data_IF_865268140926
#
_entry.id   IF_865268140926
#
_cell.length_a   1.000
_cell.length_b   1.000
_cell.length_c   1.000
_cell.angle_alpha   90.00
_cell.angle_beta   90.00
_cell.angle_gamma   90.00
#
_symmetry.space_group_name_H-M   'P 1'
#
loop_
_entity.id
_entity.type
_entity.pdbx_description
1 polymer ?
#
# COMPACT_ATOMS: atom_id res chain seq x y z
N UNK A 1 -5.45 15.05 -1.48
CA UNK A 1 -4.75 13.83 -1.24
C UNK A 1 -3.46 13.66 -1.20
N UNK A 2 -2.48 14.27 -1.45
CA UNK A 2 -0.91 14.15 -1.54
C UNK A 2 -0.36 14.52 -0.47
N UNK A 3 -0.96 15.96 -0.42
CA UNK A 3 -0.31 16.38 0.95
C UNK A 3 -0.91 15.91 2.04
N UNK A 4 -2.20 15.29 2.46
CA UNK A 4 -2.06 14.49 3.43
C UNK A 4 -1.49 12.80 3.69
N UNK A 5 -1.01 12.29 2.42
CA UNK A 5 -0.36 11.49 2.10
C UNK A 5 1.27 11.58 2.63
N UNK A 6 1.67 12.72 2.36
CA UNK A 6 3.18 12.93 2.49
C UNK A 6 2.90 13.54 3.83
N UNK A 7 2.44 13.91 4.66
CA UNK A 7 2.15 14.10 5.94
C UNK A 7 2.07 12.29 6.67
N UNK A 8 1.33 11.47 5.99
CA UNK A 8 1.57 10.77 6.64
C UNK A 8 2.61 9.93 6.75
N UNK A 9 3.31 10.08 5.50
CA UNK A 9 4.82 9.40 4.95
C UNK A 9 5.78 9.92 5.71
N UNK A 10 5.52 11.16 7.19
CA UNK A 10 6.54 11.76 7.53
C UNK A 10 7.20 10.88 8.55
N UNK A 11 8.73 10.64 8.00
CA UNK A 11 9.52 9.75 8.32
C UNK A 11 10.31 9.97 10.19
N UNK A 12 10.02 11.28 10.40
CA UNK A 12 9.57 11.33 11.80
C UNK A 12 9.35 10.62 12.91
N UNK A 13 7.56 9.99 11.90
CA UNK A 13 6.83 9.35 12.99
C UNK A 13 7.09 7.90 13.04
N UNK A 14 6.67 6.75 13.89
CA UNK A 14 6.61 5.45 14.26
C UNK A 14 6.68 4.82 12.96
N UNK A 15 7.15 3.96 12.54
CA UNK A 15 6.28 3.11 10.97
C UNK A 15 4.82 3.07 11.45
N UNK A 16 4.85 2.05 12.35
CA UNK A 16 2.93 1.45 12.49
C UNK A 16 2.20 2.95 12.51
N UNK A 17 2.59 4.62 12.51
CA UNK A 17 1.64 5.27 13.04
C UNK A 17 2.02 5.87 11.73
N UNK A 18 3.08 5.43 10.23
CA UNK A 18 3.44 5.95 9.17
C UNK A 18 2.05 5.26 8.42
N UNK A 19 2.02 3.91 8.82
CA UNK A 19 1.54 2.93 8.22
C UNK A 19 -0.34 3.03 7.83
N UNK A 20 -0.51 3.31 9.71
CA UNK A 20 -2.00 3.82 10.25
C UNK A 20 -2.38 4.96 9.30
N UNK A 21 -2.01 5.95 9.43
CA UNK A 21 -1.69 7.10 8.75
C UNK A 21 -2.21 7.31 7.18
N UNK A 22 -1.56 6.37 6.28
CA UNK A 22 -1.27 6.15 5.15
C UNK A 22 -2.79 5.49 4.58
N UNK A 23 -3.12 4.63 5.36
CA UNK A 23 -3.81 3.70 5.07
C UNK A 23 -5.19 4.33 5.02
N UNK A 24 -5.54 5.59 6.22
CA UNK A 24 -6.57 6.08 6.39
C UNK A 24 -6.73 7.00 5.13
N UNK A 25 -5.67 8.06 5.15
CA UNK A 25 -5.07 8.56 4.12
C UNK A 25 -5.60 8.34 2.43
N UNK A 26 -5.33 7.06 2.03
CA UNK A 26 -5.84 6.60 0.61
C UNK A 26 -7.72 6.00 1.05
N UNK A 27 -7.56 5.51 1.81
CA UNK A 27 -9.33 5.09 1.93
C UNK A 27 -10.61 6.79 2.17
N UNK A 28 -10.00 6.84 2.85
CA UNK A 28 -10.43 8.46 2.43
C UNK A 28 -10.96 9.17 1.25
N UNK A 29 -9.82 8.98 0.36
CA UNK A 29 -9.38 9.47 -0.86
C UNK A 29 -10.58 8.85 -1.86
N UNK A 30 -10.13 7.48 -1.55
CA UNK A 30 -11.43 6.58 -2.13
C UNK A 30 -12.81 6.55 -2.15
N UNK A 31 -12.87 7.10 -0.55
CA UNK A 31 -14.22 7.32 -0.45
C UNK A 31 -15.53 9.06 -1.48
N UNK A 32 -14.58 9.80 -0.96
CA UNK A 32 -14.45 11.16 -1.20
C UNK A 32 -14.76 11.14 -3.22
N UNK A 33 -14.06 10.42 -3.18
CA UNK A 33 -13.53 10.22 -4.96
C UNK A 33 -14.59 8.83 -5.50
N UNK A 34 -15.23 8.51 -4.89
CA UNK A 34 -16.02 7.15 -5.02
C UNK A 34 -16.03 6.85 -6.64
N UNK A 35 -17.33 7.74 -7.58
CA UNK A 35 -17.43 7.24 -8.13
C UNK A 35 -16.17 7.41 -9.57
N UNK A 36 -15.40 8.55 -9.42
CA UNK A 36 -13.91 9.02 -10.16
C UNK A 36 -13.57 7.38 -9.79
N UNK A 37 -13.32 7.00 -8.75
CA UNK A 37 -12.32 5.77 -8.70
C UNK A 37 -12.82 4.62 -8.91
N UNK A 38 -14.12 4.12 -8.68
CA UNK A 38 -14.88 3.31 -9.71
C UNK A 38 -14.56 3.17 -11.40
N UNK A 39 -14.57 4.64 -11.93
CA UNK A 39 -14.38 5.01 -13.27
C UNK A 39 -13.23 4.43 -13.95
N UNK A 40 -12.12 4.92 -12.89
CA UNK A 40 -10.98 4.31 -13.12
C UNK A 40 -10.31 3.09 -13.56
N UNK A 41 -11.01 2.09 -11.93
CA UNK A 41 -10.26 1.16 -12.17
C UNK A 41 -11.38 0.42 -12.67
N UNK A 42 -12.62 0.00 -13.17
CA UNK A 42 -13.21 -0.59 -13.32
C UNK A 42 -12.86 -0.60 -14.88
N UNK A 43 -12.73 0.76 -15.51
CA UNK A 43 -13.38 0.99 -17.23
C UNK A 43 -11.98 1.37 -17.41
N UNK A 44 -10.55 1.21 -16.89
CA UNK A 44 -9.28 2.04 -16.95
C UNK A 44 -9.48 1.82 -18.84
N UNK A 45 -9.44 2.65 -19.50
CA UNK A 45 -9.21 2.76 -20.91
C UNK A 45 -7.84 3.36 -21.56
N UNK A 46 -7.34 2.89 -21.87
CA UNK A 46 -5.79 3.28 -21.98
C UNK A 46 -5.38 4.79 -22.54
N UNK A 47 -6.42 5.79 -22.18
CA UNK A 47 -6.51 7.02 -22.62
C UNK A 47 -6.25 8.23 -21.30
N UNK A 48 -5.99 9.39 -21.66
CA UNK A 48 -5.96 10.19 -20.50
C UNK A 48 -6.48 10.54 -18.96
N UNK A 49 -7.37 9.65 -18.92
CA UNK A 49 -8.36 9.53 -17.31
C UNK A 49 -8.02 8.85 -16.93
N UNK A 50 -7.40 7.38 -17.58
CA UNK A 50 -6.61 6.17 -16.42
C UNK A 50 -5.10 6.94 -15.97
N UNK A 51 -4.88 7.21 -17.30
CA UNK A 51 -3.52 8.07 -16.35
C UNK A 51 -3.36 8.90 -15.91
N UNK A 52 -4.08 9.90 -15.76
CA UNK A 52 -4.08 10.35 -14.08
C UNK A 52 -3.99 9.58 -12.89
N UNK A 53 -4.82 8.77 -13.04
CA UNK A 53 -5.46 7.77 -11.70
C UNK A 53 -3.75 6.78 -11.62
N UNK A 54 -3.49 6.45 -12.86
CA UNK A 54 -1.76 5.65 -12.85
C UNK A 54 -1.08 6.19 -12.72
N UNK A 55 -0.91 7.66 -12.76
CA UNK A 55 0.05 8.75 -12.26
C UNK A 55 0.02 8.90 -10.36
N UNK A 56 -1.11 9.02 -10.60
CA UNK A 56 -0.39 9.17 -8.88
C UNK A 56 -0.65 8.15 -8.49
N UNK A 57 -0.77 6.35 -8.52
CA UNK A 57 -0.91 5.93 -7.87
C UNK A 57 0.96 5.78 -7.75
N UNK A 58 1.33 5.31 -8.67
CA UNK A 58 2.61 5.69 -9.65
C UNK A 58 3.65 6.45 -8.69
N UNK A 59 3.16 7.54 -8.59
CA UNK A 59 3.68 8.74 -7.57
C UNK A 59 3.94 8.05 -5.85
N UNK A 60 2.27 7.80 -5.64
CA UNK A 60 2.56 7.08 -4.09
C UNK A 60 3.33 5.85 -4.38
N UNK A 61 3.36 5.00 -4.69
CA UNK A 61 4.34 3.69 -4.90
C UNK A 61 5.93 3.98 -4.89
N UNK A 62 5.87 5.27 -5.27
CA UNK A 62 7.61 5.92 -5.43
C UNK A 62 8.29 6.20 -3.74
N UNK A 63 6.93 7.09 -3.49
CA UNK A 63 7.48 7.77 -2.08
C UNK A 63 7.33 6.33 -1.11
N UNK A 64 6.37 5.32 -1.12
CA UNK A 64 6.74 4.17 0.03
C UNK A 64 8.04 3.37 -0.68
N UNK A 65 7.96 3.17 -1.21
CA UNK A 65 9.63 2.65 -2.24
C UNK A 65 10.68 3.11 -1.51
N UNK A 66 10.70 4.92 -1.58
CA UNK A 66 11.70 5.19 -0.80
C UNK A 66 11.77 4.94 0.45
N UNK A 67 10.40 5.09 1.26
CA UNK A 67 10.45 4.77 2.82
C UNK A 67 10.89 3.51 3.21
N UNK A 68 10.32 2.44 2.28
CA UNK A 68 10.42 1.16 2.46
C UNK A 68 12.18 0.66 2.15
N UNK A 69 12.63 1.70 1.45
CA UNK A 69 13.70 0.86 1.11
C UNK A 69 14.69 1.49 2.21
N UNK A 70 14.47 2.83 2.54
CA UNK A 70 15.38 2.93 3.92
C UNK A 70 15.20 2.35 4.97
N UNK A 71 14.19 1.65 5.12
CA UNK A 71 13.44 0.77 6.43
C UNK A 71 14.71 -0.50 6.38
N UNK A 72 14.61 -0.85 5.21
CA UNK A 72 15.11 -2.14 4.76
C UNK A 72 16.89 -2.35 4.93
N UNK A 73 17.26 -1.12 4.66
CA UNK A 73 18.92 -0.91 4.86
C UNK A 73 18.65 -0.71 6.46
N UNK A 74 17.80 -0.42 7.38
CA UNK A 74 18.02 0.07 8.53
C UNK A 74 17.95 -1.65 9.24
N UNK A 75 17.48 -2.42 8.69
CA UNK A 75 16.84 -3.75 9.35
C UNK A 75 17.91 -5.00 8.39
N UNK A 76 18.75 -4.70 7.83
CA UNK A 76 19.38 -5.89 7.00
C UNK A 76 18.81 -6.34 5.94
N UNK A 77 18.07 -5.65 5.11
CA UNK A 77 17.76 -6.44 4.30
C UNK A 77 17.80 -5.74 3.11
N UNK A 78 18.00 -6.82 1.82
CA UNK A 78 18.16 -5.56 0.67
C UNK A 78 16.99 -4.75 0.32
N UNK A 79 17.66 -3.34 -0.05
CA UNK A 79 16.69 -2.35 -0.44
C UNK A 79 15.99 -2.63 -1.76
N UNK A 80 16.53 -3.26 -2.67
CA UNK A 80 16.66 -3.87 -4.17
C UNK A 80 14.68 -4.49 -3.92
N UNK A 81 14.17 -5.20 -2.98
CA UNK A 81 13.21 -5.71 -2.87
C UNK A 81 11.90 -4.15 -2.46
N UNK A 82 12.62 -3.12 -2.29
CA UNK A 82 11.38 -2.20 -1.89
C UNK A 82 10.34 -1.88 -3.19
N UNK A 83 10.43 -1.88 -4.31
CA UNK A 83 10.11 -1.59 -5.53
C UNK A 83 8.68 -2.46 -5.24
N UNK A 84 9.10 -3.79 -4.75
CA UNK A 84 7.82 -5.01 -5.11
C UNK A 84 6.74 -4.94 -4.12
N UNK A 85 7.71 -4.66 -2.38
CA UNK A 85 6.80 -3.97 -1.60
C UNK A 85 6.08 -3.25 -1.60
N UNK A 86 6.16 -2.03 -2.11
CA UNK A 86 5.58 -0.85 -2.70
C UNK A 86 4.52 -0.84 -3.33
N UNK A 87 4.66 -1.82 -4.78
CA UNK A 87 3.51 -2.58 -5.10
C UNK A 87 2.49 -3.42 -4.41
N UNK A 88 3.10 -4.54 -3.57
CA UNK A 88 1.83 -4.99 -2.62
C UNK A 88 1.04 -4.22 -1.97
N UNK A 89 1.51 -3.27 -1.23
CA UNK A 89 0.90 -2.43 -0.29
C UNK A 89 0.04 -1.16 -0.87
N UNK A 90 0.14 -0.93 -2.08
CA UNK A 90 -0.33 -0.04 -3.03
C UNK A 90 -1.41 -0.83 -3.29
N UNK A 91 -1.18 -2.37 -4.14
CA UNK A 91 -2.37 -2.55 -4.66
C UNK A 91 -3.44 -3.44 -3.63
N UNK A 92 -2.79 -3.56 -2.51
CA UNK A 92 -3.42 -4.20 -1.39
C UNK A 92 -4.40 -2.88 -0.79
N UNK A 93 -4.40 -1.89 -0.36
CA UNK A 93 -5.52 -0.58 -0.34
C UNK A 93 -6.06 -0.10 -1.45
N UNK A 94 -5.64 -0.51 -2.83
CA UNK A 94 -6.69 0.08 -3.88
C UNK A 94 -7.52 -0.97 -3.95
N UNK A 95 -7.02 -2.34 -4.27
CA UNK A 95 -8.41 -3.10 -4.12
C UNK A 95 -8.99 -3.40 -3.06
N UNK A 96 -8.54 -3.33 -1.62
CA UNK A 96 -9.61 -3.14 -0.21
C UNK A 96 -10.39 -2.07 -0.30
N UNK A 97 -10.19 -1.30 -0.89
CA UNK A 97 -10.77 0.32 -0.70
C UNK A 97 -12.09 -0.19 -2.07
N UNK A 98 -11.83 -0.26 -3.34
CA UNK A 98 -12.51 -0.78 -4.34
C UNK A 98 -13.85 -1.91 -3.83
N UNK A 99 -13.07 -2.58 -3.21
CA UNK A 99 -14.52 -3.75 -2.60
C UNK A 99 -15.29 -3.00 -1.44
N UNK A 100 -14.43 -2.35 -0.36
CA UNK A 100 -15.11 -1.51 0.43
C UNK A 100 -15.88 -1.29 -0.29
N UNK A 101 -15.90 -0.28 -0.76
CA UNK A 101 -16.65 0.76 -1.42
C UNK A 101 -18.51 0.51 -2.14
N UNK A 102 -18.22 -1.11 -2.63
CA UNK A 102 -19.29 -2.09 -3.04
C UNK A 102 -19.81 -2.49 -1.82
N UNK A 103 -19.33 -3.23 -0.74
CA UNK A 103 -19.78 -3.68 -0.03
C UNK A 103 -20.42 -2.42 1.87
N UNK A 104 -19.55 -1.89 1.92
CA UNK A 104 -20.03 -0.84 2.72
C UNK A 104 -20.69 -0.93 4.29
N UNK A 105 -20.01 -2.51 4.70
CA UNK A 105 -20.64 -3.15 5.85
C UNK A 105 -19.55 -2.40 7.29
N UNK A 106 -18.50 -2.11 6.94
CA UNK A 106 -18.18 -1.66 7.85
C UNK A 106 -17.41 -0.13 7.72
N UNK A 107 -16.93 0.47 8.77
CA UNK A 107 -16.17 1.90 8.94
C UNK A 107 -15.07 1.74 8.36
N UNK A 108 -14.32 2.82 7.58
CA UNK A 108 -13.19 3.34 7.11
C UNK A 108 -12.07 3.38 8.00
N UNK A 109 -12.35 2.91 9.90
CA UNK A 109 -11.32 3.01 10.55
C UNK A 109 -11.19 1.35 11.02
N UNK A 110 -12.05 0.76 10.70
CA UNK A 110 -12.66 -0.64 10.91
C UNK A 110 -11.20 -1.30 9.87
N UNK A 111 -11.21 -0.99 8.56
CA UNK A 111 -11.52 -1.33 7.38
C UNK A 111 -9.06 -1.09 7.58
N UNK A 112 -9.12 0.24 7.82
CA UNK A 112 -7.58 0.65 8.03
C UNK A 112 -7.08 -0.15 9.17
N UNK A 113 -8.10 -0.45 10.14
CA UNK A 113 -7.13 -1.60 11.13
C UNK A 113 -7.13 -2.40 10.95
N UNK A 114 -7.46 -3.12 10.43
CA UNK A 114 -7.39 -4.77 10.04
C UNK A 114 -5.87 -4.69 8.88
N UNK A 115 -6.46 -4.12 8.03
CA UNK A 115 -5.76 -4.01 6.93
C UNK A 115 -3.71 -3.73 7.41
N UNK A 116 -3.53 -2.41 8.40
CA UNK A 116 -2.43 -2.38 9.20
C UNK A 116 -2.45 -3.65 10.34
N UNK A 117 -3.44 -3.93 10.61
CA UNK A 117 -2.65 -5.32 11.77
C UNK A 117 -2.19 -6.34 10.80
N UNK A 118 -2.65 -6.84 9.60
CA UNK A 118 -2.09 -7.59 8.63
C UNK A 118 -0.89 -6.93 8.19
N UNK A 119 -0.83 -6.14 7.80
CA UNK A 119 0.68 -5.35 6.97
C UNK A 119 1.72 -5.47 8.26
N UNK A 120 1.32 -4.65 9.31
CA UNK A 120 2.19 -4.38 10.02
C UNK A 120 2.68 -5.69 10.47
N UNK A 121 2.04 -6.67 11.24
CA UNK A 121 2.30 -8.08 11.71
C UNK A 121 3.49 -9.11 10.81
N UNK A 122 3.04 -8.72 9.28
CA UNK A 122 4.04 -9.69 8.25
C UNK A 122 5.00 -8.72 8.07
N UNK A 123 5.03 -7.52 7.98
CA UNK A 123 6.14 -6.53 7.81
C UNK A 123 7.82 -6.40 8.73
N UNK A 124 6.77 -7.05 10.32
CA UNK A 124 7.76 -7.06 11.32
C UNK A 124 8.90 -8.27 11.38
N UNK A 125 8.34 -9.27 10.83
CA UNK A 125 8.48 -10.26 10.60
C UNK A 125 9.36 -11.02 9.07
N UNK A 126 9.59 -10.09 8.17
CA UNK A 126 10.00 -10.03 7.04
C UNK A 126 11.51 -10.90 7.03
N UNK A 127 11.71 -12.53 6.39
CA UNK A 127 13.08 -12.92 6.53
C UNK A 127 13.75 -12.08 5.10
N UNK A 128 15.02 -12.06 5.37
CA UNK A 128 16.18 -11.57 4.23
C UNK A 128 15.89 -12.47 2.78
N UNK A 129 15.83 -13.18 3.43
CA UNK A 129 16.17 -14.40 1.42
C UNK A 129 14.86 -15.86 1.57
N UNK A 130 13.84 -15.21 1.69
CA UNK A 130 12.51 -15.66 1.72
C UNK A 130 12.82 -16.85 0.44
N UNK A 131 12.20 -18.03 0.88
CA UNK A 131 12.10 -19.37 0.19
C UNK A 131 11.03 -19.63 -0.38
N UNK A 132 10.51 -20.84 -1.53
CA UNK A 132 9.35 -21.04 -0.99
C UNK A 132 9.49 -22.61 -0.71
N UNK A 133 8.76 -23.20 -0.06
CA UNK A 133 8.67 -24.33 1.08
C UNK A 133 8.68 -25.47 0.01
N UNK A 134 8.46 -25.71 -1.10
CA UNK A 134 8.64 -26.81 -2.26
C UNK A 134 9.92 -26.56 -2.73
N UNK A 135 10.77 -25.18 -2.90
CA UNK A 135 11.47 -25.13 -3.79
C UNK A 135 13.30 -25.47 -1.89
N UNK A 136 12.50 -25.41 -1.06
CA UNK A 136 12.95 -25.79 0.24
C UNK A 136 13.64 -27.24 0.43
N UNK A 137 12.42 -27.80 0.05
CA UNK A 137 12.08 -29.19 0.03
C UNK A 137 12.77 -29.96 -0.42
N UNK A 138 12.94 -29.39 -1.77
CA UNK A 138 13.90 -29.79 -3.06
C UNK A 138 15.30 -29.57 -2.89
N UNK A 139 15.34 -28.65 -1.62
CA UNK A 139 16.86 -28.52 -1.58
C UNK A 139 17.59 -29.37 -0.27
N UNK A 140 16.53 -30.14 0.43
CA UNK A 140 17.24 -31.11 1.37
C UNK A 140 17.07 -32.45 0.78
#
# INVERSE_FOLDING_TARGET
>A
LMSALEAALDSSKRPRMILEDSALALLTYIESNSDGFRILVRDAPQNSTSGSFSSLMGDIAIKVEHLLANQFSQANMNPKWAPLYAQMLVGLIAQVGQWWLDERRMSKEDVASHVVNLVWNGMRNLRPSPVLLTSADEAN
#
